data_IF_952638500874
#
_entry.id   IF_952638500874
#
_cell.length_a   1.000
_cell.length_b   1.000
_cell.length_c   1.000
_cell.angle_alpha   90.00
_cell.angle_beta   90.00
_cell.angle_gamma   90.00
#
_symmetry.space_group_name_H-M   'P 1'
#
loop_
_entity.id
_entity.type
_entity.pdbx_description
1 polymer ?
#
# COMPACT_ATOMS: atom_id res chain seq x y z
N UNK A 1 28.31 -29.02 -7.62
CA UNK A 1 27.04 -28.27 -6.89
C UNK A 1 26.14 -29.11 -7.47
N UNK A 2 25.44 -29.39 -6.16
CA UNK A 2 24.48 -30.13 -7.30
C UNK A 2 23.02 -29.12 -6.57
N UNK A 3 21.84 -29.69 -7.55
CA UNK A 3 20.48 -29.03 -7.74
C UNK A 3 20.32 -28.61 -6.36
N UNK A 4 20.14 -27.50 -5.79
CA UNK A 4 19.44 -27.22 -4.44
C UNK A 4 18.07 -27.97 -4.68
N UNK A 5 17.77 -28.95 -3.84
CA UNK A 5 16.84 -29.62 -3.04
C UNK A 5 15.74 -28.89 -2.72
N UNK A 6 14.73 -29.29 -3.21
CA UNK A 6 13.11 -29.00 -3.51
C UNK A 6 12.96 -28.38 -1.80
N UNK A 7 13.32 -29.36 -0.77
CA UNK A 7 12.61 -28.97 0.56
C UNK A 7 13.13 -27.21 0.87
N UNK A 8 14.07 -26.72 0.14
CA UNK A 8 14.95 -25.57 0.63
C UNK A 8 13.64 -24.76 -0.25
N UNK A 9 13.52 -24.20 -1.22
CA UNK A 9 12.66 -23.89 -1.88
C UNK A 9 10.91 -23.52 -1.37
N UNK A 10 10.76 -24.60 -1.17
CA UNK A 10 9.15 -24.36 -0.12
C UNK A 10 8.91 -23.56 1.11
N UNK A 11 10.10 -24.08 1.72
CA UNK A 11 10.64 -23.05 3.23
C UNK A 11 10.72 -21.76 2.98
N UNK A 12 11.32 -21.14 1.80
CA UNK A 12 11.24 -19.56 1.03
C UNK A 12 9.63 -19.30 0.62
N UNK A 13 9.62 -20.00 0.09
CA UNK A 13 7.79 -20.10 -0.30
C UNK A 13 6.90 -19.51 0.48
N UNK A 14 7.40 -20.40 1.88
CA UNK A 14 6.44 -20.30 3.31
C UNK A 14 6.04 -18.78 4.20
N UNK A 15 7.84 -19.17 3.88
CA UNK A 15 8.78 -17.65 4.62
C UNK A 15 8.06 -16.44 3.92
N UNK A 16 7.93 -16.13 2.55
CA UNK A 16 7.66 -15.30 1.61
C UNK A 16 6.15 -14.93 1.75
N UNK A 17 5.16 -15.89 1.59
CA UNK A 17 3.64 -16.30 2.07
C UNK A 17 3.86 -15.60 3.00
N UNK A 18 4.13 -15.66 4.60
CA UNK A 18 4.07 -15.15 6.10
C UNK A 18 3.89 -13.96 5.97
N UNK A 19 5.47 -13.31 5.16
CA UNK A 19 6.30 -12.03 5.32
C UNK A 19 5.04 -11.19 4.71
N UNK A 20 4.56 -11.19 3.41
CA UNK A 20 3.53 -10.76 3.03
C UNK A 20 2.30 -10.26 3.42
N UNK A 21 1.93 -11.46 3.45
CA UNK A 21 0.19 -11.11 4.91
C UNK A 21 0.57 -10.44 5.75
N UNK A 22 1.36 -9.93 6.59
CA UNK A 22 1.88 -9.67 7.69
C UNK A 22 2.18 -8.00 7.08
N UNK A 23 2.55 -7.48 5.92
CA UNK A 23 3.32 -6.62 5.41
C UNK A 23 1.58 -5.97 4.80
N UNK A 24 1.03 -6.78 3.91
CA UNK A 24 -0.80 -6.35 3.28
C UNK A 24 -1.57 -6.13 4.36
N UNK A 25 -1.80 -6.89 5.46
CA UNK A 25 -2.09 -6.49 6.58
C UNK A 25 -2.37 -5.15 7.42
N UNK A 26 -0.43 -5.08 7.60
CA UNK A 26 -0.26 -4.08 8.26
C UNK A 26 -0.56 -2.40 7.14
N UNK A 27 -0.54 -2.85 6.04
CA UNK A 27 -0.70 -1.32 5.14
C UNK A 27 -2.37 -1.14 5.13
N UNK A 28 -2.83 -2.42 5.10
CA UNK A 28 -4.66 -2.40 5.23
C UNK A 28 -4.92 -1.52 6.33
N UNK A 29 -4.73 -2.22 7.67
CA UNK A 29 -5.13 -1.64 9.11
C UNK A 29 -4.64 -0.25 8.87
N UNK A 30 -3.58 0.20 8.46
CA UNK A 30 -2.94 1.69 8.20
C UNK A 30 -4.01 2.27 7.76
N UNK A 31 -4.65 2.09 6.39
CA UNK A 31 -5.38 3.17 5.51
C UNK A 31 -6.86 2.72 6.01
N UNK A 32 -7.43 2.48 6.91
CA UNK A 32 -8.92 1.74 7.47
C UNK A 32 -9.03 3.15 7.95
N UNK A 33 -9.95 4.10 7.07
CA UNK A 33 -10.43 5.64 8.13
C UNK A 33 -11.13 4.77 9.35
N UNK A 34 -11.00 4.91 10.85
CA UNK A 34 -11.72 4.60 11.96
C UNK A 34 -12.63 5.70 11.66
N UNK A 35 -13.61 5.89 11.22
CA UNK A 35 -14.73 6.49 10.97
C UNK A 35 -16.19 5.74 11.90
N UNK A 36 -15.18 4.83 12.91
CA UNK A 36 -16.22 4.25 13.92
C UNK A 36 -16.66 5.26 14.82
N UNK A 37 -18.39 6.32 14.62
CA UNK A 37 -18.99 7.32 15.14
C UNK A 37 -18.55 6.84 16.92
N UNK A 38 -17.71 7.07 17.36
CA UNK A 38 -17.83 7.42 18.90
C UNK A 38 -19.15 7.81 18.97
N UNK A 39 -20.01 6.84 20.13
CA UNK A 39 -21.33 7.09 20.82
C UNK A 39 -21.48 8.16 21.38
N UNK A 40 -20.16 8.93 21.59
CA UNK A 40 -19.53 9.96 22.70
C UNK A 40 -19.20 11.21 21.42
N UNK A 41 -20.10 11.69 21.08
CA UNK A 41 -19.52 13.09 20.31
C UNK A 41 -18.33 14.05 21.11
N UNK A 42 -18.69 14.67 22.40
CA UNK A 42 -17.88 15.05 23.51
C UNK A 42 -16.67 14.40 23.60
N UNK A 43 -15.79 13.02 22.77
CA UNK A 43 -15.04 12.76 23.36
C UNK A 43 -14.05 12.21 22.01
N UNK A 44 -14.22 13.46 20.97
CA UNK A 44 -13.53 12.82 19.72
C UNK A 44 -12.21 13.28 19.74
N UNK A 45 -11.30 12.43 20.44
CA UNK A 45 -9.72 12.50 20.39
C UNK A 45 -9.49 11.91 19.07
N UNK A 46 -9.02 12.91 18.09
CA UNK A 46 -8.81 11.96 16.54
C UNK A 46 -7.78 10.92 16.87
N UNK A 47 -8.02 9.65 16.69
CA UNK A 47 -7.18 9.07 16.83
C UNK A 47 -6.06 8.59 16.09
N UNK A 48 -5.21 9.00 16.57
CA UNK A 48 -3.59 9.06 15.77
C UNK A 48 -2.92 8.17 15.91
N UNK A 49 -3.18 7.08 14.64
CA UNK A 49 -1.76 6.34 14.36
C UNK A 49 -0.58 6.87 13.72
N UNK A 50 0.41 5.62 14.01
CA UNK A 50 1.32 5.45 13.02
C UNK A 50 1.41 5.68 11.63
N UNK A 51 1.40 5.99 10.61
CA UNK A 51 1.10 5.78 9.40
C UNK A 51 2.50 5.29 9.44
N UNK A 52 2.22 4.22 8.59
CA UNK A 52 3.49 3.02 8.44
C UNK A 52 5.16 3.15 9.39
N UNK A 53 3.91 3.07 10.30
CA UNK A 53 5.00 3.02 11.80
C UNK A 53 6.01 3.73 12.04
N UNK A 54 5.80 5.00 11.45
CA UNK A 54 6.86 6.05 11.29
C UNK A 54 6.20 7.32 11.53
N UNK A 55 4.91 7.90 11.33
CA UNK A 55 4.82 9.68 11.80
C UNK A 55 3.09 8.83 12.07
N UNK A 56 2.87 9.86 13.24
CA UNK A 56 1.18 10.19 13.26
C UNK A 56 1.14 10.84 12.33
N UNK A 57 -0.28 10.43 11.81
CA UNK A 57 -1.13 11.52 10.54
C UNK A 57 -2.45 10.99 11.15
N UNK A 58 -3.01 12.65 11.06
CA UNK A 58 -4.72 12.28 11.21
C UNK A 58 -5.30 12.07 10.11
N UNK A 59 -6.54 11.75 9.90
CA UNK A 59 -7.21 11.13 9.10
C UNK A 59 -7.20 11.66 7.54
N UNK A 60 -7.49 13.42 7.75
CA UNK A 60 -7.62 14.23 6.83
C UNK A 60 -6.06 14.23 6.36
N UNK A 61 -5.07 13.89 6.95
CA UNK A 61 -3.71 14.19 6.07
C UNK A 61 -3.29 13.18 5.60
N UNK A 62 -3.96 11.83 6.09
CA UNK A 62 -3.56 10.46 5.47
C UNK A 62 -4.51 10.62 3.51
N UNK A 63 -5.72 11.28 3.81
CA UNK A 63 -6.78 11.53 2.20
C UNK A 63 -6.10 12.07 1.73
N UNK A 64 -5.57 13.42 2.36
CA UNK A 64 -4.53 14.53 1.59
C UNK A 64 -4.09 14.01 0.83
N UNK A 65 -2.71 13.02 1.19
CA UNK A 65 -1.68 12.02 0.70
C UNK A 65 -1.82 11.66 -0.82
N UNK A 66 -3.26 10.64 -0.12
CA UNK A 66 -3.92 9.84 -1.44
C UNK A 66 -4.43 10.04 -2.81
N UNK A 67 -4.80 11.69 -2.19
CA UNK A 67 -5.52 12.37 -3.16
C UNK A 67 -4.34 12.93 -4.38
N UNK A 68 -3.24 13.09 -4.37
CA UNK A 68 -2.42 13.60 -5.21
C UNK A 68 -2.15 12.71 -6.68
N UNK A 69 -2.49 13.85 -7.54
CA UNK A 69 -2.78 13.65 -8.81
C UNK A 69 -1.98 12.49 -9.36
N UNK A 70 -0.98 12.30 -8.89
CA UNK A 70 0.42 10.94 -9.61
C UNK A 70 -0.23 9.55 -9.35
N UNK A 71 -1.12 9.66 -8.28
CA UNK A 71 -1.53 8.36 -7.79
C UNK A 71 -2.88 7.98 -9.33
N UNK A 72 -3.46 8.49 -9.50
CA UNK A 72 -4.62 8.62 -10.69
C UNK A 72 -4.21 7.63 -11.71
N UNK A 73 -2.82 7.17 -12.37
CA UNK A 73 -2.81 6.41 -13.22
C UNK A 73 -2.79 4.88 -12.43
N UNK A 74 -2.54 4.85 -11.15
CA UNK A 74 -2.16 3.44 -10.25
C UNK A 74 -3.66 2.80 -10.08
N UNK A 75 -4.48 3.74 -9.75
CA UNK A 75 -5.59 3.62 -9.02
C UNK A 75 -6.29 2.50 -10.19
N UNK A 76 -6.43 2.46 -11.20
CA UNK A 76 -6.92 1.89 -11.99
C UNK A 76 -6.25 0.39 -12.27
N UNK A 77 -5.33 0.51 -12.32
CA UNK A 77 -4.27 -0.70 -12.55
C UNK A 77 -4.83 -1.78 -10.63
N UNK A 78 -4.81 -1.24 -9.71
CA UNK A 78 -4.92 -1.56 -8.36
C UNK A 78 -6.51 -2.26 -8.74
N UNK A 79 -7.37 -1.49 -9.34
CA UNK A 79 -8.64 -1.82 -9.67
C UNK A 79 -9.11 -2.90 -9.95
N UNK A 80 -8.75 -3.18 -11.49
CA UNK A 80 -8.13 -4.26 -12.34
C UNK A 80 -8.05 -5.06 -11.83
N UNK A 81 -6.43 -5.07 -11.15
CA UNK A 81 -6.26 -6.50 -10.56
C UNK A 81 -6.30 -6.83 -9.33
N UNK A 82 -7.17 -5.90 -8.74
CA UNK A 82 -8.27 -6.29 -7.45
C UNK A 82 -9.40 -7.24 -8.12
N UNK A 83 -10.07 -6.27 -8.84
CA UNK A 83 -11.08 -6.96 -9.35
C UNK A 83 -11.07 -8.77 -10.00
N UNK A 84 -9.82 -8.70 -10.89
CA UNK A 84 -9.34 -9.89 -11.90
C UNK A 84 -9.25 -11.01 -10.64
N UNK A 85 -8.28 -10.42 -9.41
CA UNK A 85 -7.90 -11.60 -8.55
C UNK A 85 -8.94 -12.06 -7.56
N UNK A 86 -9.69 -11.01 -7.32
CA UNK A 86 -11.35 -11.81 -6.78
C UNK A 86 -12.22 -12.72 -7.34
N UNK A 87 -12.07 -12.73 -8.15
CA UNK A 87 -12.14 -13.64 -9.27
C UNK A 87 -11.81 -15.31 -9.43
N UNK A 88 -10.75 -15.52 -9.33
CA UNK A 88 -9.90 -15.80 -9.03
C UNK A 88 -9.92 -16.95 -7.58
N UNK A 89 -10.07 -16.10 -6.74
CA UNK A 89 -10.34 -16.26 -4.82
C UNK A 89 -11.27 -17.25 -4.98
N UNK A 90 -12.77 -17.02 -5.59
CA UNK A 90 -13.27 -18.37 -5.25
C UNK A 90 -13.51 -19.96 -5.71
N UNK A 91 -12.08 -19.87 -6.68
CA UNK A 91 -11.87 -21.29 -7.53
C UNK A 91 -11.40 -21.97 -5.79
N UNK A 92 -11.87 -23.43 -5.97
CA UNK A 92 -11.79 -24.53 -4.95
C UNK A 92 -10.63 -25.47 -5.63
N UNK A 93 -10.55 -25.34 -6.75
CA UNK A 93 -9.11 -26.56 -7.18
C UNK A 93 -7.98 -25.34 -7.13
N UNK A 94 -7.06 -26.38 -6.91
CA UNK A 94 -5.87 -25.37 -7.00
C UNK A 94 -5.20 -25.39 -8.22
N UNK A 95 -5.54 -26.35 -8.89
CA UNK A 95 -4.73 -26.27 -10.53
C UNK A 95 -5.42 -25.07 -11.24
N UNK A 96 -6.76 -25.33 -11.31
CA UNK A 96 -7.30 -23.74 -12.00
C UNK A 96 -7.18 -22.73 -11.23
N UNK A 97 -7.06 -22.59 -9.90
CA UNK A 97 -6.73 -21.55 -9.27
C UNK A 97 -5.33 -20.94 -10.02
N UNK A 98 -4.11 -21.89 -9.85
CA UNK A 98 -2.47 -21.33 -10.47
C UNK A 98 -2.67 -21.21 -11.97
N UNK A 99 -3.74 -22.08 -12.85
CA UNK A 99 -3.42 -21.65 -13.88
C UNK A 99 -4.46 -20.30 -14.62
N UNK A 100 -5.08 -20.08 -13.58
CA UNK A 100 -6.14 -19.11 -13.60
C UNK A 100 -4.48 -17.86 -13.41
N UNK A 101 -4.39 -17.67 -12.09
CA UNK A 101 -3.27 -16.81 -11.88
C UNK A 101 -2.35 -16.73 -12.78
N UNK A 102 -1.79 -17.77 -13.46
CA UNK A 102 -0.64 -17.41 -14.79
C UNK A 102 -1.15 -16.74 -15.53
N UNK A 103 -2.67 -17.28 -16.07
CA UNK A 103 -3.24 -16.25 -16.73
C UNK A 103 -2.88 -14.91 -16.97
N UNK A 104 -3.50 -14.53 -15.56
CA UNK A 104 -3.87 -13.00 -15.16
C UNK A 104 -2.56 -12.69 -15.36
N UNK A 105 -1.03 -13.16 -14.59
CA UNK A 105 -0.41 -12.49 -14.62
C UNK A 105 0.40 -11.89 -16.14
N UNK A 106 0.19 -12.95 -17.32
CA UNK A 106 0.25 -12.42 -18.13
C UNK A 106 -0.51 -11.58 -19.06
N UNK A 107 -1.49 -11.50 -18.74
CA UNK A 107 -2.48 -10.43 -19.04
C UNK A 107 -1.92 -9.10 -18.12
N UNK A 108 -1.62 -9.19 -16.86
CA UNK A 108 -0.91 -7.71 -16.33
C UNK A 108 0.27 -7.41 -17.10
N UNK A 109 1.02 -8.09 -17.13
CA UNK A 109 2.48 -8.17 -18.20
C UNK A 109 2.14 -7.75 -19.16
N UNK A 110 0.93 -7.84 -20.66
CA UNK A 110 0.49 -7.43 -21.71
C UNK A 110 -0.04 -6.00 -21.34
N UNK A 111 -0.88 -6.18 -20.40
CA UNK A 111 -1.14 -4.68 -20.18
C UNK A 111 -0.38 -3.47 -19.87
N UNK A 112 0.54 -3.66 -18.73
CA UNK A 112 1.24 -3.13 -18.42
C UNK A 112 2.42 -2.32 -19.61
N UNK A 113 2.83 -2.85 -19.95
CA UNK A 113 3.37 -2.96 -21.55
C UNK A 113 2.77 -2.15 -22.46
N UNK A 114 1.17 -2.26 -22.91
CA UNK A 114 0.01 -1.64 -23.62
C UNK A 114 0.05 -0.49 -22.84
N UNK A 115 0.28 0.38 -21.93
CA UNK A 115 0.37 1.12 -20.91
C UNK A 115 1.15 1.97 -20.80
N UNK A 116 2.19 1.49 -20.70
CA UNK A 116 3.93 2.22 -20.88
C UNK A 116 3.53 3.28 -21.97
N UNK A 117 3.95 4.26 -21.35
CA UNK A 117 4.06 5.65 -22.17
C UNK A 117 2.61 5.99 -22.51
N UNK A 118 1.64 5.66 -22.77
CA UNK A 118 0.16 6.01 -22.90
C UNK A 118 -0.65 7.00 -21.71
N UNK A 119 -1.28 7.92 -22.04
CA UNK A 119 -2.15 8.67 -21.35
C UNK A 119 -3.37 7.92 -21.07
N UNK A 120 -3.97 7.42 -20.17
CA UNK A 120 -5.07 6.65 -19.49
C UNK A 120 -6.06 7.65 -18.91
N UNK A 121 -7.61 7.10 -19.62
CA UNK A 121 -8.57 7.86 -19.00
C UNK A 121 -8.23 8.11 -17.61
N UNK A 122 -9.46 9.31 -17.63
CA UNK A 122 -9.15 9.57 -15.58
C UNK A 122 -9.89 7.98 -15.19
N UNK A 123 -9.47 7.69 -14.12
CA UNK A 123 -10.67 6.72 -13.27
C UNK A 123 -10.58 7.63 -12.09
N UNK A 124 -11.96 7.54 -11.47
CA UNK A 124 -12.42 8.53 -10.74
C UNK A 124 -12.87 7.80 -9.29
N UNK A 125 -12.15 7.03 -8.62
CA UNK A 125 -12.46 6.25 -7.38
C UNK A 125 -11.08 6.87 -6.93
N UNK A 126 -11.63 6.70 -5.12
CA UNK A 126 -10.22 7.19 -4.30
C UNK A 126 -9.57 6.27 -4.68
N UNK A 127 -8.11 6.64 -4.41
CA UNK A 127 -6.61 5.93 -4.56
C UNK A 127 -6.92 4.88 -3.15
N UNK A 128 -7.04 5.54 -1.84
CA UNK A 128 -6.58 5.34 -0.60
C UNK A 128 -7.68 4.00 -0.59
N UNK A 129 -8.83 4.23 -0.90
CA UNK A 129 -10.06 2.82 -0.85
C UNK A 129 -9.97 1.90 -1.70
N UNK A 130 -9.26 2.18 -2.98
CA UNK A 130 -8.84 1.04 -3.87
C UNK A 130 -7.32 0.52 -3.22
N UNK A 131 -6.38 1.24 -2.95
CA UNK A 131 -5.32 0.75 -2.97
C UNK A 131 -5.90 -0.31 -1.04
N UNK A 132 -6.19 0.16 -0.21
CA UNK A 132 -6.77 -0.59 0.71
C UNK A 132 -7.69 -1.70 0.56
N UNK A 133 -8.32 -1.95 -0.60
CA UNK A 133 -8.92 -2.90 -1.00
C UNK A 133 -8.27 -4.34 -1.73
N UNK A 134 -7.41 -3.44 -2.41
CA UNK A 134 -6.27 -4.39 -2.95
C UNK A 134 -5.16 -4.78 -1.60
N UNK A 135 -4.88 -4.65 -0.72
CA UNK A 135 -3.97 -4.91 0.37
C UNK A 135 -4.86 -6.01 0.90
N UNK A 136 -6.29 -5.75 0.81
CA UNK A 136 -7.26 -6.81 1.22
C UNK A 136 -7.35 -8.27 0.66
N UNK A 137 -7.25 -8.04 -0.51
CA UNK A 137 -7.59 -8.78 -1.81
C UNK A 137 -6.32 -9.81 -1.78
N UNK A 138 -4.97 -8.89 -1.65
CA UNK A 138 -3.76 -9.42 -1.86
C UNK A 138 -3.46 -10.50 -0.28
N UNK A 139 -3.86 -9.91 0.86
CA UNK A 139 -4.17 -10.97 2.09
C UNK A 139 -4.62 -12.24 2.01
N UNK A 140 -5.83 -12.01 0.83
CA UNK A 140 -6.81 -13.43 0.41
C UNK A 140 -6.17 -14.23 -0.28
N UNK A 141 -5.35 -13.83 -0.78
CA UNK A 141 -4.39 -14.55 -1.87
C UNK A 141 -3.22 -15.28 -1.52
N UNK A 142 -2.45 -14.91 -0.68
CA UNK A 142 -1.70 -15.57 0.42
C UNK A 142 -1.99 -16.18 1.06
N UNK A 143 -3.34 -16.06 2.22
CA UNK A 143 -4.07 -17.54 2.93
C UNK A 143 -4.21 -18.22 1.77
N UNK A 144 -4.77 -17.72 0.75
CA UNK A 144 -5.46 -18.99 0.08
C UNK A 144 -3.84 -20.03 -0.64
N UNK A 145 -2.95 -19.11 -0.53
CA UNK A 145 -1.44 -19.49 -1.37
C UNK A 145 -0.67 -20.41 -0.26
N UNK A 146 -1.39 -20.41 1.01
CA UNK A 146 -0.71 -20.64 2.27
C UNK A 146 -1.35 -21.97 2.62
N UNK A 147 -2.61 -22.45 2.22
CA UNK A 147 -3.48 -23.35 2.48
C UNK A 147 -3.01 -24.54 1.49
N UNK A 148 -3.01 -23.83 0.29
CA UNK A 148 -2.66 -24.82 -0.83
C UNK A 148 -1.15 -25.37 -0.44
N UNK A 149 -0.17 -24.41 -0.54
CA UNK A 149 1.12 -25.05 0.24
C UNK A 149 1.41 -26.33 0.79
N UNK A 150 0.14 -25.86 2.13
CA UNK A 150 -0.12 -27.70 3.20
C UNK A 150 -0.44 -28.59 2.32
N UNK A 151 -1.28 -28.77 1.00
CA UNK A 151 -1.54 -29.68 0.47
C UNK A 151 -0.67 -30.11 -0.91
N UNK A 152 0.20 -28.91 -1.74
CA UNK A 152 0.42 -29.22 -2.95
C UNK A 152 2.11 -29.39 -2.49
N UNK A 153 3.05 -30.39 -2.91
CA UNK A 153 4.52 -30.38 -3.05
C UNK A 153 4.78 -28.92 -4.68
N UNK A 154 5.02 -28.34 -3.99
CA UNK A 154 5.06 -27.28 -5.06
C UNK A 154 5.78 -27.67 -6.11
N UNK A 155 5.39 -28.12 -7.39
CA UNK A 155 6.30 -28.24 -8.37
C UNK A 155 6.99 -26.95 -8.65
N UNK A 156 8.13 -27.48 -9.81
CA UNK A 156 8.86 -26.04 -10.07
C UNK A 156 8.15 -25.11 -10.76
N UNK A 157 7.24 -25.73 -11.83
CA UNK A 157 6.05 -24.71 -12.70
C UNK A 157 5.24 -23.93 -11.55
N UNK A 158 4.89 -24.27 -10.74
CA UNK A 158 3.74 -23.90 -9.67
C UNK A 158 5.00 -22.56 -8.57
N UNK A 159 6.10 -23.11 -8.50
CA UNK A 159 7.11 -22.35 -7.92
C UNK A 159 7.14 -20.84 -8.68
N UNK A 160 7.19 -21.18 -9.86
CA UNK A 160 7.62 -19.73 -10.86
C UNK A 160 6.56 -19.31 -11.00
N UNK A 161 4.85 -19.47 -11.25
CA UNK A 161 3.63 -18.62 -10.86
C UNK A 161 4.20 -18.19 -9.87
N UNK A 162 4.05 -18.39 -8.53
CA UNK A 162 4.23 -17.89 -7.18
C UNK A 162 4.83 -16.87 -7.40
N UNK A 163 5.93 -17.00 -7.79
CA UNK A 163 7.17 -16.33 -8.02
C UNK A 163 6.49 -14.60 -9.03
N UNK A 164 6.52 -14.66 -9.69
CA UNK A 164 5.58 -14.01 -10.68
C UNK A 164 4.60 -13.41 -9.95
N UNK A 165 4.06 -14.29 -9.25
CA UNK A 165 2.84 -13.32 -8.83
C UNK A 165 3.15 -12.25 -7.65
N UNK A 166 4.39 -12.70 -6.59
CA UNK A 166 4.54 -12.30 -5.53
C UNK A 166 5.30 -11.15 -6.00
N UNK A 167 6.55 -11.16 -7.31
CA UNK A 167 7.31 -10.01 -8.02
C UNK A 167 6.14 -9.13 -8.47
N UNK A 168 5.01 -9.16 -8.46
CA UNK A 168 4.49 -8.22 -9.52
C UNK A 168 3.78 -7.13 -8.12
N UNK A 169 3.06 -8.13 -7.14
CA UNK A 169 2.59 -7.55 -5.91
C UNK A 169 3.65 -6.66 -5.03
N UNK A 170 4.91 -6.91 -5.02
CA UNK A 170 6.23 -6.59 -4.23
C UNK A 170 6.27 -5.46 -5.22
N UNK A 171 6.24 -5.25 -6.42
CA UNK A 171 6.55 -4.08 -7.09
C UNK A 171 5.32 -2.57 -6.76
N UNK A 172 4.42 -3.24 -6.73
CA UNK A 172 3.16 -2.33 -6.34
C UNK A 172 3.04 -1.96 -5.12
N UNK A 173 3.30 -2.39 -4.41
CA UNK A 173 3.61 -2.28 -2.70
C UNK A 173 5.17 -1.40 -2.87
N UNK A 174 6.18 -1.11 -3.18
CA UNK A 174 7.11 -0.57 -3.54
C UNK A 174 6.92 0.99 -4.32
N UNK A 175 6.73 0.78 -6.02
CA UNK A 175 6.46 1.94 -6.15
C UNK A 175 5.84 2.89 -5.22
N UNK A 176 4.12 2.21 -4.72
CA UNK A 176 2.95 3.18 -3.89
C UNK A 176 3.75 3.12 -3.19
N UNK A 177 4.77 3.12 -2.13
CA UNK A 177 5.45 3.14 -0.50
C UNK A 177 6.64 4.25 -0.70
N UNK A 178 6.82 3.98 -2.00
CA UNK A 178 8.42 5.46 -2.69
C UNK A 178 7.41 6.47 -2.93
N UNK A 179 6.11 6.35 -3.67
CA UNK A 179 5.74 7.14 -4.41
C UNK A 179 5.09 8.07 -3.14
N UNK A 180 4.47 7.39 -2.07
CA UNK A 180 3.72 7.69 -0.88
C UNK A 180 5.03 8.51 -0.04
N UNK A 181 5.96 8.17 0.35
CA UNK A 181 7.30 8.77 0.32
C UNK A 181 7.61 10.61 -0.03
N UNK A 182 7.79 10.16 -0.98
CA UNK A 182 7.65 11.32 -2.06
C UNK A 182 6.91 12.53 -1.88
N UNK A 183 5.92 12.06 -1.75
CA UNK A 183 4.72 12.90 -1.97
C UNK A 183 4.74 14.03 -0.43
N UNK A 184 5.02 13.09 0.71
CA UNK A 184 5.43 13.28 1.96
C UNK A 184 6.09 14.06 2.02
N UNK A 185 7.58 13.85 1.67
CA UNK A 185 8.63 14.64 2.06
C UNK A 185 8.78 16.27 1.28
N UNK A 186 7.77 16.10 -0.27
CA UNK A 186 7.42 17.25 -0.68
C UNK A 186 6.53 17.97 -0.18
N UNK A 187 5.77 17.54 0.99
CA UNK A 187 4.62 18.10 1.65
C UNK A 187 5.59 18.95 2.90
N UNK A 188 6.21 18.04 3.66
CA UNK A 188 6.83 18.49 4.80
C UNK A 188 8.03 19.77 4.49
N UNK A 189 8.76 20.07 3.25
CA UNK A 189 9.69 20.83 3.32
C UNK A 189 8.95 21.66 2.14
N UNK A 190 7.85 21.97 1.55
CA UNK A 190 6.89 23.02 1.40
C UNK A 190 6.31 23.90 2.47
N UNK A 191 5.96 22.97 3.34
CA UNK A 191 5.07 23.63 4.80
C UNK A 191 6.38 24.45 5.93
N UNK A 192 7.68 23.64 5.59
CA UNK A 192 9.18 24.83 6.17
C UNK A 192 9.44 26.05 5.25
N UNK A 193 9.46 25.92 4.23
CA UNK A 193 9.49 26.91 3.41
C UNK A 193 8.29 27.65 3.76
N UNK A 194 6.82 27.29 3.46
CA UNK A 194 5.95 28.22 3.87
C UNK A 194 6.48 29.48 5.12
N UNK A 195 6.78 28.50 6.59
CA UNK A 195 6.98 29.01 7.75
C UNK A 195 8.32 30.08 7.98
N UNK A 196 9.14 29.62 6.58
CA UNK A 196 10.60 30.35 6.89
C UNK A 196 10.36 31.65 5.86
N UNK A 197 9.06 31.74 4.69
CA UNK A 197 8.80 33.23 4.36
C UNK A 197 8.05 33.95 4.97
N UNK A 198 6.81 33.27 5.82
CA UNK A 198 5.99 33.64 6.95
C UNK A 198 6.70 35.43 7.13
N UNK A 199 5.72 35.84 6.77
CA UNK A 199 6.41 37.53 7.73
C UNK A 199 6.56 37.30 8.96
N UNK A 200 7.30 38.39 9.84
CA UNK A 200 7.64 38.11 10.77
C UNK A 200 6.47 38.83 11.57
N UNK A 201 5.60 38.61 12.70
CA UNK A 201 4.40 38.89 13.05
C UNK A 201 5.16 40.47 13.88
N UNK A 202 4.39 40.86 13.55
CA UNK A 202 4.47 42.68 14.05
C UNK A 202 5.04 42.78 15.35
N UNK A 203 4.35 42.21 15.79
CA UNK A 203 4.30 42.62 17.54
C UNK A 203 5.80 41.66 18.00
N UNK A 204 6.76 40.89 17.35
CA UNK A 204 7.67 39.65 17.66
C UNK A 204 8.61 40.86 18.34
N UNK A 205 9.04 41.53 18.11
CA UNK A 205 10.16 42.21 18.66
C UNK A 205 9.48 43.10 19.87
N UNK A 206 8.46 43.48 20.36
CA UNK A 206 8.14 44.20 21.15
C UNK A 206 7.35 42.88 22.01
N UNK A 207 7.37 41.85 21.67
CA UNK A 207 7.17 40.90 22.44
C UNK A 207 8.73 40.48 23.41
N UNK A 208 9.84 39.92 22.31
CA UNK A 208 10.97 40.07 22.87
C UNK A 208 11.58 41.46 24.16
N UNK A 209 11.06 42.09 23.99
CA UNK A 209 11.52 43.16 24.92
C UNK A 209 11.02 42.86 25.77
N UNK A 210 9.65 42.93 26.31
CA UNK A 210 8.73 42.56 27.19
C UNK A 210 9.15 41.40 28.04
N UNK A 211 9.54 40.21 27.10
CA UNK A 211 10.30 39.02 28.08
C UNK A 211 11.49 39.27 28.34
N UNK A 212 12.02 39.99 27.58
CA UNK A 212 13.49 40.49 27.96
C UNK A 212 13.75 41.55 29.72
N UNK A 213 12.35 42.11 29.20
CA UNK A 213 12.63 43.43 30.76
C UNK A 213 12.16 42.56 31.64
N UNK A 214 10.79 41.19 31.91
CA UNK A 214 10.22 40.43 32.86
C UNK A 214 11.47 39.68 33.73
N UNK A 215 12.58 39.40 32.98
CA UNK A 215 13.52 38.53 33.43
C UNK A 215 14.85 39.21 34.02
N UNK A 216 15.04 40.46 33.69
CA UNK A 216 16.18 41.33 34.46
C UNK A 216 15.41 41.99 35.76
#
# INVERSE_FOLDING_TARGET
>A
MGPPSNKNIDADIKKTIRKRIAIFQHLHDSLIPHNLPSKDPSNRVPFRQPFMGLIILDPEQVNALFNDPKFKPQIRLLFILGTSISLILDLEDSQEFLKATEQLTSELDAYLDYISGKATKPFEFDFAMVFESFCHVAVLVYLKLENMHSSLLFSHHNSDIFFKLDAHFRNIIQSTLSDLDNVFRTRIASAFMEIDTATKPENSDQNLDLNIKFIS
#
